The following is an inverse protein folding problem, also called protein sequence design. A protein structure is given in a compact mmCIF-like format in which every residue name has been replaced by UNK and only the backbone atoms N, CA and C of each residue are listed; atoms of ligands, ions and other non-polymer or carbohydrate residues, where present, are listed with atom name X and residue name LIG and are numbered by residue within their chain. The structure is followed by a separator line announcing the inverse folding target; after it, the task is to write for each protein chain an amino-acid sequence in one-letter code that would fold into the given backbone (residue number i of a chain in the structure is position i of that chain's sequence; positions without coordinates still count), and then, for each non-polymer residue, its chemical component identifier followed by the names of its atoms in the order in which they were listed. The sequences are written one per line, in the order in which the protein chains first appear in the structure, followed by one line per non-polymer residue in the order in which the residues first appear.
data_IF_025779192080
#
_entry.id   IF_025779192080
#
_cell.length_a   1.000
_cell.length_b   1.000
_cell.length_c   1.000
_cell.angle_alpha   90.00
_cell.angle_beta   90.00
_cell.angle_gamma   90.00
#
_symmetry.space_group_name_H-M   'P 1'
#
loop_
_entity.id
_entity.type
_entity.pdbx_description
1 polymer ?
#
# COMPACT_ATOMS: atom_id res chain seq x y z
N UNK A 1 26.90 28.20 -43.30
CA UNK A 1 28.34 28.21 -42.57
C UNK A 1 28.02 27.93 -41.41
N UNK A 2 27.40 26.56 -40.85
CA UNK A 2 28.42 25.30 -40.22
C UNK A 2 29.29 26.05 -39.11
N UNK A 3 29.11 24.97 -38.09
CA UNK A 3 30.05 24.94 -37.28
C UNK A 3 29.73 24.96 -35.77
N UNK A 4 29.49 24.01 -34.72
CA UNK A 4 29.94 22.78 -34.45
C UNK A 4 29.17 21.59 -33.11
N UNK A 5 29.64 20.50 -33.62
CA UNK A 5 29.01 19.60 -32.94
C UNK A 5 29.90 19.10 -31.47
N UNK A 6 29.00 18.51 -30.66
CA UNK A 6 30.04 17.16 -29.85
C UNK A 6 30.20 17.86 -28.44
N UNK A 7 29.56 16.96 -27.91
CA UNK A 7 29.62 15.80 -26.15
C UNK A 7 30.03 16.40 -25.26
N UNK A 8 29.01 16.47 -24.12
CA UNK A 8 28.99 16.83 -22.83
C UNK A 8 27.77 15.45 -22.31
N UNK A 9 28.44 14.42 -22.43
CA UNK A 9 27.56 13.31 -21.38
C UNK A 9 28.50 13.27 -19.95
N UNK A 10 27.85 13.50 -19.48
CA UNK A 10 27.95 13.72 -17.64
C UNK A 10 26.76 13.35 -17.21
N UNK A 11 26.15 11.64 -16.72
CA UNK A 11 25.63 11.17 -16.48
C UNK A 11 26.11 11.14 -14.63
N UNK A 12 24.80 11.09 -13.51
CA UNK A 12 25.09 10.71 -12.44
C UNK A 12 24.96 11.58 -11.43
N UNK A 13 23.69 11.70 -10.69
CA UNK A 13 23.96 12.42 -9.45
C UNK A 13 22.05 11.58 -8.79
N UNK A 14 21.54 10.38 -9.23
CA UNK A 14 20.61 9.74 -8.89
C UNK A 14 20.97 8.99 -7.32
N UNK A 15 21.96 9.37 -6.52
CA UNK A 15 22.05 8.31 -5.57
C UNK A 15 20.60 8.15 -4.31
N UNK A 16 20.21 6.63 -4.70
CA UNK A 16 19.18 6.16 -3.35
C UNK A 16 17.85 6.61 -4.06
N UNK A 17 17.34 5.89 -4.98
CA UNK A 17 15.97 5.45 -4.74
C UNK A 17 15.34 4.97 -6.05
N UNK A 18 15.83 3.33 -5.92
CA UNK A 18 15.69 2.43 -6.37
C UNK A 18 14.78 1.75 -5.62
N UNK A 19 13.45 1.88 -5.31
CA UNK A 19 12.27 0.89 -5.89
C UNK A 19 10.63 1.24 -5.75
N UNK A 20 10.38 2.03 -6.72
CA UNK A 20 9.34 2.15 -7.07
C UNK A 20 8.57 2.21 -8.14
N UNK A 21 8.50 1.45 -9.43
CA UNK A 21 7.77 1.68 -10.35
C UNK A 21 6.34 0.80 -10.14
N UNK A 22 5.57 1.53 -10.32
CA UNK A 22 3.76 1.79 -10.51
C UNK A 22 3.34 3.62 -10.72
N UNK A 23 2.88 3.52 -11.84
CA UNK A 23 2.42 5.27 -11.94
C UNK A 23 1.47 6.17 -11.03
N UNK A 24 2.30 7.82 -11.14
CA UNK A 24 1.63 8.37 -10.16
C UNK A 24 1.81 8.25 -8.80
N UNK A 25 3.41 8.08 -8.55
CA UNK A 25 4.00 8.81 -7.44
C UNK A 25 3.74 8.56 -5.99
N UNK A 26 2.58 8.13 -5.53
CA UNK A 26 1.87 7.65 -4.08
C UNK A 26 2.79 6.55 -3.82
N UNK A 27 3.53 6.97 -1.81
CA UNK A 27 4.35 5.70 -1.39
C UNK A 27 3.42 4.68 -0.82
N UNK A 28 3.89 3.26 -0.84
CA UNK A 28 2.84 2.29 -0.38
C UNK A 28 2.23 2.71 1.03
N UNK A 29 2.87 3.20 2.03
CA UNK A 29 2.61 3.93 3.00
C UNK A 29 0.97 4.94 2.65
N UNK A 30 1.16 6.17 1.99
CA UNK A 30 -0.01 6.81 1.13
C UNK A 30 -1.02 5.88 0.66
N UNK A 31 -0.84 5.07 0.04
CA UNK A 31 -1.70 3.58 -0.58
C UNK A 31 -2.27 2.66 0.67
N UNK A 32 -1.42 3.10 1.99
CA UNK A 32 -2.49 2.09 2.82
C UNK A 32 -3.11 3.09 3.53
N UNK A 33 -3.04 4.88 4.41
CA UNK A 33 -3.63 5.18 4.62
C UNK A 33 -4.81 5.73 3.71
N UNK A 34 -4.28 5.69 2.66
CA UNK A 34 -6.00 5.95 1.41
C UNK A 34 -7.30 4.96 1.34
N UNK A 35 -6.18 3.67 1.46
CA UNK A 35 -7.15 2.32 1.54
C UNK A 35 -7.93 2.29 2.77
N UNK A 36 -7.36 2.61 3.68
CA UNK A 36 -8.24 2.45 5.33
C UNK A 36 -9.15 3.85 5.06
N UNK A 37 -8.79 5.04 5.00
CA UNK A 37 -9.82 5.95 5.12
C UNK A 37 -11.18 5.64 4.26
N UNK A 38 -10.85 4.58 2.68
CA UNK A 38 -12.07 4.46 1.92
C UNK A 38 -12.24 3.06 2.68
N UNK A 39 -12.29 2.06 3.58
CA UNK A 39 -12.69 0.95 4.07
C UNK A 39 -13.21 1.70 5.38
N UNK A 40 -13.24 2.61 5.64
CA UNK A 40 -13.68 3.40 6.81
C UNK A 40 -15.31 3.75 6.46
N UNK A 41 -14.93 4.66 5.18
CA UNK A 41 -16.51 5.13 4.61
C UNK A 41 -17.44 3.91 3.90
N UNK A 42 -16.68 2.60 3.76
CA UNK A 42 -17.37 1.78 3.12
C UNK A 42 -17.72 0.85 4.13
N UNK A 43 -17.54 1.04 5.42
CA UNK A 43 -17.96 -0.04 6.56
C UNK A 43 -19.08 0.56 6.73
N UNK A 44 -19.54 1.78 7.08
CA UNK A 44 -20.86 2.63 6.85
C UNK A 44 -21.81 2.46 7.79
N UNK A 45 -23.01 2.09 7.93
CA UNK A 45 -23.91 1.80 9.21
C UNK A 45 -23.82 0.12 9.89
N UNK A 46 -22.57 -0.78 8.74
CA UNK A 46 -22.46 -1.85 9.50
C UNK A 46 -21.80 -1.95 11.22
N UNK A 47 -22.40 -1.99 11.97
CA UNK A 47 -22.10 -2.32 13.25
C UNK A 47 -21.36 -3.29 13.42
N UNK A 48 -19.88 -2.63 14.63
CA UNK A 48 -19.54 -4.05 15.54
C UNK A 48 -18.22 -4.25 14.53
N UNK A 49 -17.76 -3.34 13.01
CA UNK A 49 -16.60 -3.69 12.41
C UNK A 49 -15.52 -2.62 12.92
N UNK A 50 -14.60 -3.36 13.60
CA UNK A 50 -13.15 -1.97 13.80
C UNK A 50 -12.42 -2.39 12.98
N UNK A 51 -11.63 -1.75 11.77
CA UNK A 51 -10.75 -1.43 11.72
C UNK A 51 -9.47 -0.97 12.06
N UNK A 52 -8.17 -1.75 12.51
CA UNK A 52 -7.10 -1.18 12.97
C UNK A 52 -6.36 -0.55 11.83
N UNK A 53 -6.17 0.98 12.13
CA UNK A 53 -5.69 2.03 11.14
C UNK A 53 -4.01 1.95 11.25
N UNK A 54 -3.73 1.55 10.44
CA UNK A 54 -2.10 2.24 10.35
C UNK A 54 -1.95 2.92 10.78
N UNK A 55 -0.84 3.55 11.29
CA UNK A 55 0.14 5.25 11.29
C UNK A 55 0.68 5.12 10.26
N UNK A 56 0.27 6.11 9.43
CA UNK A 56 1.57 6.48 8.10
C UNK A 56 2.93 6.55 8.50
N UNK A 57 3.46 7.35 10.07
CA UNK A 57 4.64 7.18 10.55
C UNK A 57 5.29 6.08 10.89
N UNK A 58 4.31 5.20 11.40
CA UNK A 58 4.75 3.65 11.40
C UNK A 58 5.45 2.56 10.47
N UNK A 59 4.72 2.91 9.47
CA UNK A 59 5.16 2.30 8.10
C UNK A 59 6.28 3.06 7.48
N UNK A 60 6.56 4.44 7.15
CA UNK A 60 7.45 5.45 6.84
C UNK A 60 8.71 4.32 7.58
N UNK A 61 8.86 4.41 8.64
CA UNK A 61 9.36 4.05 9.68
C UNK A 61 9.96 2.72 9.44
N UNK A 62 9.21 2.06 9.18
CA UNK A 62 9.55 0.60 8.92
C UNK A 62 9.88 -0.14 7.65
N UNK A 63 8.75 0.34 6.29
CA UNK A 63 8.89 0.74 4.80
C UNK A 63 10.31 -0.12 4.50
N UNK A 64 11.32 1.00 4.48
CA UNK A 64 12.43 0.08 4.17
C UNK A 64 13.15 -1.06 4.71
N UNK A 65 12.37 -1.93 5.62
CA UNK A 65 12.73 -3.01 5.84
C UNK A 65 11.71 -4.19 5.09
N UNK A 66 10.89 -4.20 3.73
CA UNK A 66 10.45 -4.82 3.51
C UNK A 66 11.07 -4.52 2.06
N UNK A 67 10.60 -5.95 1.89
CA UNK A 67 11.73 -6.75 0.52
C UNK A 67 10.39 -5.91 -0.94
N UNK A 68 11.36 -6.19 -2.18
CA UNK A 68 9.98 -6.09 -3.04
C UNK A 68 9.07 -6.80 -3.11
N UNK A 69 9.24 -7.79 -2.60
CA UNK A 69 8.16 -8.94 -3.19
C UNK A 69 7.16 -9.04 -1.69
N UNK A 70 7.79 -8.69 -0.71
CA UNK A 70 6.75 -7.83 0.52
C UNK A 70 5.50 -7.04 0.03
N UNK A 71 6.24 -5.98 -0.41
CA UNK A 71 5.66 -4.24 -1.07
C UNK A 71 4.64 -5.02 -1.80
N UNK A 72 5.04 -5.92 -3.09
CA UNK A 72 4.43 -6.04 -4.44
C UNK A 72 2.96 -7.29 -3.42
N UNK A 73 3.24 -8.22 -2.39
CA UNK A 73 1.61 -8.26 -1.58
C UNK A 73 1.03 -8.17 -0.74
N UNK A 74 1.57 -6.19 -0.38
CA UNK A 74 0.69 -5.74 0.42
C UNK A 74 -0.25 -5.19 -0.39
N UNK A 75 1.00 -4.51 -1.97
CA UNK A 75 -0.34 -3.79 -2.79
C UNK A 75 -1.22 -4.60 -3.60
N UNK A 76 -0.61 -5.93 -3.72
CA UNK A 76 -2.00 -6.64 -4.28
C UNK A 76 -3.08 -6.82 -3.01
N UNK A 77 -2.82 -6.91 -1.78
CA UNK A 77 -3.68 -7.15 -0.74
C UNK A 77 -5.03 -5.65 -0.72
N UNK A 78 -3.97 -4.24 -0.83
CA UNK A 78 -4.56 -2.98 -1.24
C UNK A 78 -5.76 -2.85 -1.97
N UNK A 79 -5.32 -3.84 -3.09
CA UNK A 79 -5.82 -3.36 -4.75
C UNK A 79 -7.33 -4.30 -4.75
N UNK A 80 -6.82 -5.61 -3.78
CA UNK A 80 -8.24 -6.19 -3.64
C UNK A 80 -9.27 -5.36 -2.54
N UNK A 81 -8.58 -4.71 -1.07
CA UNK A 81 -9.91 -4.12 -0.61
C UNK A 81 -10.19 -2.81 -0.77
N UNK A 82 -9.60 -2.05 -2.18
CA UNK A 82 -10.29 -0.90 -2.67
C UNK A 82 -11.24 -1.62 -4.05
N UNK A 83 -11.03 -2.82 -4.05
CA UNK A 83 -12.46 -3.19 -4.85
C UNK A 83 -13.69 -4.11 -3.92
N UNK A 84 -13.07 -4.26 -2.82
CA UNK A 84 -14.78 -4.78 -1.96
C UNK A 84 -15.88 -3.48 -1.61
N UNK A 85 -17.06 -3.67 -2.20
CA UNK A 85 -18.04 -2.94 -1.83
C UNK A 85 -18.21 -2.51 -0.61
N UNK A 86 -18.87 -1.25 -0.48
CA UNK A 86 -19.28 -1.00 0.95
C UNK A 86 -20.53 -2.12 1.61
N UNK A 87 -20.07 -1.87 2.82
CA UNK A 87 -20.81 -2.82 3.88
C UNK A 87 -22.38 -2.86 3.92
N UNK A 88 -23.19 -3.28 3.80
CA UNK A 88 -24.67 -3.40 4.04
C UNK A 88 -25.03 -3.33 5.60
N UNK A 89 -26.32 -3.10 5.96
CA UNK A 89 -26.76 -3.90 7.43
C UNK A 89 -26.92 -5.00 7.07
N UNK A 90 -26.75 -6.32 8.20
CA UNK A 90 -27.07 -7.08 7.32
C UNK A 90 -26.30 -8.72 6.78
N UNK A 91 -25.41 -7.79 5.98
CA UNK A 91 -24.53 -8.42 5.57
C UNK A 91 -23.08 -8.36 5.51
N UNK A 92 -22.30 -8.10 7.09
CA UNK A 92 -21.51 -7.65 7.91
C UNK A 92 -20.13 -8.99 7.78
N UNK A 93 -21.09 -10.50 7.66
CA UNK A 93 -20.20 -11.47 7.33
C UNK A 93 -19.64 -11.65 6.74
N UNK A 94 -20.61 -11.41 5.06
CA UNK A 94 -19.83 -11.53 3.71
C UNK A 94 -18.67 -10.21 3.13
N UNK A 95 -19.10 -9.06 3.74
CA UNK A 95 -18.06 -8.09 4.22
C UNK A 95 -16.74 -8.95 4.97
N UNK A 96 -17.00 -9.00 6.06
CA UNK A 96 -15.30 -9.63 6.74
C UNK A 96 -15.33 -11.04 5.85
N UNK A 97 -15.82 -11.26 5.23
CA UNK A 97 -15.41 -12.36 4.55
C UNK A 97 -14.09 -12.27 3.20
N UNK A 98 -14.92 -11.20 2.65
CA UNK A 98 -14.62 -10.52 1.23
C UNK A 98 -12.75 -10.06 2.06
N UNK A 99 -13.20 -9.17 2.95
CA UNK A 99 -11.99 -8.38 3.66
C UNK A 99 -10.96 -9.66 3.98
N UNK A 100 -11.35 -10.65 4.91
CA UNK A 100 -10.16 -11.69 4.90
C UNK A 100 -9.93 -12.76 3.57
N UNK A 101 -10.59 -12.71 2.69
CA UNK A 101 -9.47 -13.23 1.59
C UNK A 101 -8.64 -12.51 0.96
N UNK A 102 -9.30 -10.89 1.03
CA UNK A 102 -8.00 -9.70 0.58
C UNK A 102 -6.78 -9.91 1.84
N UNK A 103 -7.49 -10.26 2.55
CA UNK A 103 -6.15 -10.15 3.80
C UNK A 103 -4.92 -11.34 3.47
N UNK A 104 -5.52 -12.76 3.09
CA UNK A 104 -4.86 -13.60 2.06
C UNK A 104 -3.63 -13.16 1.07
N UNK A 105 -3.81 -11.71 0.47
CA UNK A 105 -2.81 -11.59 -0.43
C UNK A 105 -1.65 -11.17 0.46
N UNK A 106 -1.32 -10.96 1.60
CA UNK A 106 -0.36 -10.85 2.28
C UNK A 106 0.24 -12.08 2.92
N UNK A 107 -0.33 -13.28 2.72
CA UNK A 107 0.30 -14.28 3.54
C UNK A 107 1.56 -14.22 2.91
N UNK A 108 2.73 -14.89 3.94
CA UNK A 108 4.18 -14.55 3.58
C UNK A 108 4.94 -13.39 3.71
N UNK A 109 4.35 -12.40 4.27
CA UNK A 109 4.81 -10.97 3.78
C UNK A 109 5.98 -11.18 5.26
N UNK A 110 7.32 -11.19 4.87
CA UNK A 110 7.92 -10.87 6.04
C UNK A 110 7.63 -10.22 7.95
N UNK A 111 8.42 -11.33 8.45
CA UNK A 111 7.72 -10.77 10.41
C UNK A 111 8.18 -9.14 10.37
N UNK A 112 9.70 -8.86 9.75
CA UNK A 112 10.06 -7.59 9.78
C UNK A 112 9.32 -6.60 9.16
N UNK A 113 8.63 -6.86 7.57
CA UNK A 113 8.01 -5.76 7.11
C UNK A 113 7.07 -5.98 7.62
N UNK A 114 5.82 -6.80 8.45
CA UNK A 114 5.04 -6.41 8.82
C UNK A 114 4.35 -5.72 9.81
N UNK A 115 5.83 -5.02 10.90
CA UNK A 115 5.61 -4.42 11.25
C UNK A 115 5.61 -3.14 10.74
N UNK A 116 5.69 -2.78 9.37
CA UNK A 116 5.50 -1.38 9.00
C UNK A 116 3.49 -1.59 8.49
N UNK A 117 3.06 -2.14 8.98
CA UNK A 117 1.52 -2.05 8.73
C UNK A 117 0.69 -2.88 10.16
N UNK A 118 0.94 -2.57 11.51
CA UNK A 118 0.13 -2.91 12.46
C UNK A 118 -0.17 -1.68 12.77
N UNK A 119 -1.19 -1.73 14.01
CA UNK A 119 -1.54 -1.31 14.56
C UNK A 119 -0.70 -0.90 16.08
N UNK A 120 -0.56 0.43 16.48
CA UNK A 120 0.48 0.59 18.27
C UNK A 120 -0.63 0.17 19.23
#
# INVERSE_FOLDING_TARGET
MKNRMMRGLVAALCAGAALAISGCGQSLCDRVESVNQSLESKIGDCENVQLDSVGRDVCEANIGKCSADDQAKINDQLDCMEQVSACQKGNELAWLSAMAECAKKAEGVSADCSKAFKSE
#
